data_IF_407542490003
#
_entry.id   IF_407542490003
#
_cell.length_a   1.000
_cell.length_b   1.000
_cell.length_c   1.000
_cell.angle_alpha   90.00
_cell.angle_beta   90.00
_cell.angle_gamma   90.00
#
_symmetry.space_group_name_H-M   'P 1'
#
loop_
_entity.id
_entity.type
_entity.pdbx_description
1 polymer ?
#
# COMPACT_ATOMS: atom_id res chain seq x y z
N UNK A 1 13.02 31.02 3.80
CA UNK A 1 11.98 31.56 3.98
C UNK A 1 10.61 31.30 2.86
N UNK A 2 9.56 30.05 3.48
CA UNK A 2 8.38 29.76 2.78
C UNK A 2 7.22 31.07 2.94
N UNK A 3 7.64 32.19 3.45
CA UNK A 3 6.72 33.40 3.62
C UNK A 3 5.78 33.36 2.15
N UNK A 4 4.37 32.94 2.47
CA UNK A 4 3.85 33.52 1.28
C UNK A 4 3.34 32.05 0.16
N UNK A 5 4.09 30.69 0.27
CA UNK A 5 3.73 29.89 -0.38
C UNK A 5 2.41 28.50 0.13
N UNK A 6 1.80 28.36 -0.65
CA UNK A 6 0.82 27.26 0.64
C UNK A 6 1.70 26.03 1.15
N UNK A 7 0.94 25.42 1.81
CA UNK A 7 1.03 23.84 2.35
C UNK A 7 0.87 23.02 1.15
N UNK A 8 0.28 23.00 0.36
CA UNK A 8 -0.15 22.06 -0.84
C UNK A 8 1.10 23.04 -1.68
N UNK A 9 1.63 24.12 -2.29
CA UNK A 9 2.53 24.14 -3.43
C UNK A 9 3.96 23.65 -2.87
N UNK A 10 4.16 23.63 -1.42
CA UNK A 10 5.63 23.18 -0.69
C UNK A 10 5.32 22.05 -0.77
N UNK A 11 4.45 20.90 -0.33
CA UNK A 11 3.98 19.91 -0.57
C UNK A 11 4.19 19.07 -2.34
N UNK A 12 3.90 19.80 -3.34
CA UNK A 12 4.27 19.86 -4.99
C UNK A 12 6.00 19.73 -5.21
N UNK A 13 6.60 20.31 -4.15
CA UNK A 13 7.72 20.15 -4.60
C UNK A 13 8.72 19.25 -4.01
N UNK A 14 7.99 18.54 -3.75
CA UNK A 14 8.47 16.63 -3.18
C UNK A 14 8.43 15.88 -4.20
N UNK A 15 7.35 16.52 -5.31
CA UNK A 15 7.14 15.45 -6.39
C UNK A 15 8.42 15.69 -7.53
N UNK A 16 9.31 14.95 -7.93
CA UNK A 16 10.37 14.56 -9.21
C UNK A 16 8.96 15.44 -11.03
N UNK A 17 8.97 16.50 -10.96
CA UNK A 17 8.07 17.05 -12.02
C UNK A 17 8.75 16.83 -13.21
N UNK A 18 9.94 16.72 -13.72
CA UNK A 18 10.83 15.76 -14.71
C UNK A 18 10.78 14.93 -15.05
N UNK A 19 10.61 13.93 -14.04
CA UNK A 19 10.24 12.36 -14.01
C UNK A 19 8.69 12.31 -14.48
N UNK A 20 7.71 12.91 -13.92
CA UNK A 20 6.48 12.76 -14.35
C UNK A 20 6.05 13.22 -15.99
N UNK A 21 7.15 13.89 -16.36
CA UNK A 21 7.05 14.70 -17.80
C UNK A 21 7.60 13.08 -18.43
N UNK A 22 8.30 12.57 -18.01
CA UNK A 22 9.39 11.40 -19.22
C UNK A 22 7.80 11.01 -19.41
N UNK A 23 7.10 10.45 -17.86
CA UNK A 23 5.89 9.59 -17.88
C UNK A 23 4.70 9.89 -18.67
N UNK A 24 5.06 11.10 -18.77
CA UNK A 24 3.33 11.52 -19.75
C UNK A 24 4.32 11.84 -21.36
N UNK A 25 5.29 12.02 -21.53
CA UNK A 25 5.99 11.84 -22.69
C UNK A 25 5.76 10.43 -23.45
N UNK A 26 5.66 9.32 -22.82
CA UNK A 26 5.92 8.00 -23.01
C UNK A 26 4.90 7.34 -23.51
N UNK A 27 3.76 8.26 -22.84
CA UNK A 27 1.91 8.09 -23.59
C UNK A 27 1.07 8.65 -24.20
N UNK A 28 2.23 9.77 -24.42
CA UNK A 28 1.55 10.83 -25.37
C UNK A 28 0.17 11.45 -24.87
N UNK A 29 0.23 11.62 -23.23
CA UNK A 29 -0.85 12.10 -22.49
C UNK A 29 -1.19 13.62 -22.57
N UNK A 30 -0.35 14.54 -22.81
CA UNK A 30 -0.44 15.74 -23.54
C UNK A 30 -0.50 16.30 -24.90
N UNK A 31 -0.89 15.11 -25.63
CA UNK A 31 -0.94 15.41 -27.27
C UNK A 31 -2.38 16.15 -27.53
N UNK A 32 -2.27 16.88 -28.25
CA UNK A 32 -3.28 17.90 -28.60
C UNK A 32 -4.09 18.56 -27.35
N UNK A 33 -2.99 18.71 -26.15
CA UNK A 33 -3.16 19.71 -25.18
C UNK A 33 -4.14 21.25 -25.34
N UNK A 34 -5.53 20.97 -24.47
CA UNK A 34 -6.30 22.23 -24.86
C UNK A 34 -5.87 23.32 -23.48
N UNK A 35 -6.60 23.28 -22.64
CA UNK A 35 -6.24 23.51 -21.17
C UNK A 35 -6.32 23.50 -19.79
N UNK A 36 -6.60 21.24 -20.13
CA UNK A 36 -6.04 20.73 -18.59
C UNK A 36 -4.77 19.55 -19.17
N UNK A 37 -3.68 19.86 -18.35
CA UNK A 37 -2.56 18.90 -18.58
C UNK A 37 -2.70 17.56 -17.62
N UNK A 38 -1.42 16.90 -17.79
CA UNK A 38 -1.66 15.28 -17.39
C UNK A 38 -1.54 16.06 -16.07
N UNK A 39 -0.48 16.90 -15.53
CA UNK A 39 0.09 17.59 -14.37
C UNK A 39 -0.85 17.94 -13.36
N UNK A 40 -2.07 19.14 -14.32
CA UNK A 40 -3.05 19.63 -13.61
C UNK A 40 -4.50 18.75 -13.15
N UNK A 41 -4.48 17.28 -13.88
CA UNK A 41 -4.87 16.40 -13.25
C UNK A 41 -4.85 15.75 -12.63
N UNK A 42 -3.37 14.97 -12.33
CA UNK A 42 -2.48 14.68 -11.59
C UNK A 42 -2.77 15.60 -10.04
N UNK A 43 -2.61 16.64 -10.29
CA UNK A 43 -2.54 17.88 -9.16
C UNK A 43 -4.13 17.87 -8.41
N UNK A 44 -5.08 18.11 -9.63
CA UNK A 44 -6.37 18.28 -9.21
C UNK A 44 -7.06 16.89 -8.32
N UNK A 45 -6.43 15.73 -8.59
CA UNK A 45 -6.88 14.36 -8.22
C UNK A 45 -5.86 14.24 -6.88
N UNK A 46 -4.70 14.42 -6.90
CA UNK A 46 -3.96 14.40 -5.37
C UNK A 46 -4.66 15.30 -4.45
N UNK A 47 -5.09 16.48 -4.69
CA UNK A 47 -5.45 17.13 -3.67
C UNK A 47 -6.90 17.03 -3.49
N UNK A 48 -7.77 15.65 -4.14
CA UNK A 48 -8.98 15.28 -3.93
C UNK A 48 -8.77 14.64 -2.69
N UNK A 49 -7.93 13.46 -2.99
CA UNK A 49 -7.38 12.55 -2.04
C UNK A 49 -7.14 13.06 -1.19
N UNK A 50 -6.03 14.43 -0.95
CA UNK A 50 -5.60 14.76 0.10
C UNK A 50 -6.69 15.46 1.11
N UNK A 51 -7.55 15.91 0.21
CA UNK A 51 -8.87 16.51 1.19
C UNK A 51 -10.13 15.65 1.17
N UNK A 52 -10.29 14.77 0.81
CA UNK A 52 -11.11 13.35 1.63
C UNK A 52 -12.04 14.04 0.35
N UNK A 53 -12.40 14.52 -0.97
CA UNK A 53 -13.29 14.63 -1.92
C UNK A 53 -13.68 13.97 -1.88
N UNK A 54 -15.76 14.15 -2.44
CA UNK A 54 -16.13 12.32 -3.11
C UNK A 54 -16.61 12.80 -4.35
N UNK A 55 -16.51 13.96 -4.60
CA UNK A 55 -17.21 13.98 -6.21
C UNK A 55 -16.51 15.12 -6.75
N UNK A 56 -16.02 14.99 -8.35
CA UNK A 56 -15.48 15.72 -9.10
C UNK A 56 -16.54 17.21 -8.97
N UNK A 57 -17.65 17.35 -8.55
CA UNK A 57 -18.48 18.63 -8.39
C UNK A 57 -17.65 19.58 -7.18
N UNK A 58 -17.21 18.12 -6.00
CA UNK A 58 -16.66 18.98 -5.13
C UNK A 58 -15.17 19.17 -5.23
N UNK A 59 -14.15 18.99 -6.28
CA UNK A 59 -13.33 19.16 -6.58
C UNK A 59 -12.89 20.31 -7.36
N UNK A 60 -14.29 20.24 -8.44
CA UNK A 60 -14.18 21.54 -9.03
C UNK A 60 -14.80 22.67 -7.93
N UNK A 61 -15.55 23.07 -6.97
CA UNK A 61 -16.20 23.76 -6.15
C UNK A 61 -15.02 24.25 -5.46
N UNK A 62 -14.35 23.54 -5.08
CA UNK A 62 -12.74 23.58 -3.74
C UNK A 62 -12.01 24.59 -4.35
N UNK A 63 -11.60 24.08 -5.69
CA UNK A 63 -10.51 24.67 -6.45
C UNK A 63 -10.89 26.02 -7.20
N UNK A 64 -12.12 26.28 -7.43
CA UNK A 64 -12.93 27.27 -7.32
C UNK A 64 -12.74 28.27 -6.93
N UNK A 65 -13.00 27.89 -5.35
CA UNK A 65 -13.20 28.82 -4.21
C UNK A 65 -11.79 29.57 -3.94
N UNK A 66 -10.71 28.79 -4.36
CA UNK A 66 -9.40 29.01 -4.06
C UNK A 66 -8.61 29.83 -5.69
N UNK A 67 -9.80 29.96 -6.37
CA UNK A 67 -9.28 30.49 -7.87
C UNK A 67 -7.76 31.29 -7.84
N UNK A 68 -7.94 32.34 -7.23
CA UNK A 68 -6.81 33.31 -7.19
C UNK A 68 -5.17 32.54 -6.48
N UNK A 69 -5.59 31.40 -5.73
CA UNK A 69 -4.07 30.48 -5.46
C UNK A 69 -3.60 29.77 -6.49
N UNK A 70 -4.50 29.04 -7.28
CA UNK A 70 -4.64 28.02 -8.09
C UNK A 70 -2.74 28.31 -9.07
N UNK A 71 -2.53 29.28 -9.58
CA UNK A 71 -1.27 29.40 -9.78
C UNK A 71 -0.09 29.11 -8.93
N UNK A 72 -0.19 29.74 -7.59
CA UNK A 72 0.55 29.33 -7.06
C UNK A 72 0.74 28.03 -6.19
N UNK A 73 -0.51 27.01 -6.89
CA UNK A 73 -0.63 25.84 -6.39
C UNK A 73 -0.15 25.25 -7.66
N UNK A 74 0.60 25.22 -8.69
CA UNK A 74 1.11 24.37 -9.53
C UNK A 74 0.18 24.43 -11.12
N UNK A 75 -1.07 24.88 -10.64
CA UNK A 75 -2.07 24.79 -11.68
C UNK A 75 -2.06 25.91 -12.99
N UNK A 76 -2.15 25.56 -13.96
CA UNK A 76 -1.81 26.83 -15.26
C UNK A 76 -3.21 27.25 -15.69
N UNK A 77 -4.34 26.69 -14.71
CA UNK A 77 -5.89 27.39 -14.94
C UNK A 77 -6.98 26.64 -13.99
N UNK A 78 -8.38 27.13 -14.65
CA UNK A 78 -9.23 26.48 -13.91
C UNK A 78 -9.42 25.01 -14.16
N UNK A 79 -9.85 24.44 -13.42
CA UNK A 79 -10.26 23.00 -13.66
C UNK A 79 -11.81 22.88 -13.39
N UNK A 80 -12.24 22.29 -14.77
CA UNK A 80 -13.78 21.93 -14.81
C UNK A 80 -13.81 20.68 -14.73
N UNK A 81 -14.95 20.39 -13.90
CA UNK A 81 -15.48 18.99 -13.74
C UNK A 81 -15.22 17.66 -15.19
N UNK A 82 -16.13 18.92 -15.91
CA UNK A 82 -16.13 18.06 -17.47
C UNK A 82 -14.87 17.32 -17.71
N UNK A 83 -14.04 18.10 -18.26
CA UNK A 83 -12.62 18.31 -18.50
C UNK A 83 -11.88 17.27 -17.61
N UNK A 84 -12.28 17.46 -16.66
CA UNK A 84 -11.22 16.52 -15.76
C UNK A 84 -12.04 15.17 -15.46
N UNK A 85 -13.54 15.10 -15.76
CA UNK A 85 -13.98 13.88 -15.98
C UNK A 85 -13.16 12.99 -17.73
N UNK A 86 -13.53 13.78 -18.44
CA UNK A 86 -12.86 13.18 -20.24
C UNK A 86 -11.34 12.68 -19.93
N UNK A 87 -10.85 13.77 -18.99
CA UNK A 87 -9.10 13.08 -18.70
C UNK A 87 -8.87 12.08 -18.04
N UNK A 88 -10.26 11.38 -17.13
CA UNK A 88 -9.97 10.49 -16.62
C UNK A 88 -10.06 9.22 -17.56
N UNK A 89 -11.22 9.50 -18.12
CA UNK A 89 -12.05 8.33 -19.17
C UNK A 89 -10.22 8.84 -20.58
N UNK A 90 -10.18 9.49 -20.81
CA UNK A 90 -9.29 9.06 -21.99
C UNK A 90 -7.83 9.20 -21.78
N UNK A 91 -7.28 9.53 -20.91
CA UNK A 91 -5.89 9.50 -20.71
C UNK A 91 -4.84 8.35 -20.06
N UNK A 92 -4.22 8.03 -20.73
CA UNK A 92 -3.74 6.15 -19.88
C UNK A 92 -3.43 7.02 -19.10
N UNK A 93 -3.88 5.64 -17.73
CA UNK A 93 -3.71 5.52 -16.71
C UNK A 93 -2.03 5.00 -15.67
N UNK A 94 -1.44 4.65 -17.06
CA UNK A 94 0.28 4.04 -16.93
C UNK A 94 0.73 5.13 -16.72
N UNK A 95 0.48 6.42 -17.34
CA UNK A 95 1.60 7.66 -16.67
C UNK A 95 1.54 7.91 -15.56
N UNK A 96 0.33 7.36 -14.44
CA UNK A 96 0.07 7.48 -12.89
C UNK A 96 0.79 6.48 -12.46
N UNK A 97 0.80 5.32 -13.30
CA UNK A 97 1.03 4.22 -12.70
C UNK A 97 2.56 4.13 -12.55
N UNK A 98 3.37 4.49 -13.62
CA UNK A 98 4.60 4.57 -13.32
C UNK A 98 5.17 5.99 -13.21
N UNK A 99 4.48 6.90 -12.83
CA UNK A 99 5.05 8.03 -11.97
C UNK A 99 4.86 7.47 -10.35
N UNK A 100 3.92 6.85 -10.09
CA UNK A 100 3.59 5.61 -8.83
C UNK A 100 5.22 5.21 -8.30
N UNK A 101 5.96 4.42 -9.29
CA UNK A 101 7.17 3.14 -9.24
C UNK A 101 8.11 4.55 -9.04
N UNK A 102 8.00 5.69 -9.78
CA UNK A 102 9.26 6.78 -9.72
C UNK A 102 9.00 7.16 -8.07
N UNK A 103 8.17 7.40 -7.22
CA UNK A 103 7.92 7.80 -5.97
C UNK A 103 8.31 6.78 -5.30
N UNK A 104 7.89 5.04 -5.47
CA UNK A 104 8.12 4.04 -4.89
C UNK A 104 9.94 4.02 -4.68
N UNK A 105 10.20 3.99 -5.80
CA UNK A 105 12.02 4.35 -5.77
C UNK A 105 12.37 4.72 -5.29
N UNK A 106 11.89 6.00 -4.73
CA UNK A 106 12.68 7.52 -4.47
C UNK A 106 12.41 6.86 -2.73
N UNK A 107 10.91 6.57 -2.30
CA UNK A 107 11.02 5.97 -0.80
C UNK A 107 11.81 4.85 -0.58
N UNK A 108 11.95 3.70 -1.15
CA UNK A 108 12.62 2.56 -0.31
C UNK A 108 13.83 2.44 -0.31
N UNK A 109 14.78 3.36 -0.58
CA UNK A 109 16.29 3.89 0.22
C UNK A 109 15.54 4.98 1.47
N UNK A 110 14.72 5.57 1.45
CA UNK A 110 14.88 6.11 2.34
C UNK A 110 13.92 5.57 3.45
N UNK A 111 13.54 4.69 3.85
CA UNK A 111 12.72 3.42 4.46
C UNK A 111 13.29 2.47 4.73
N UNK A 112 14.87 2.16 4.00
CA UNK A 112 15.61 0.59 3.77
C UNK A 112 16.15 0.40 5.55
N UNK A 113 16.34 1.26 6.27
CA UNK A 113 16.26 1.06 7.93
C UNK A 113 15.20 0.94 8.90
N UNK A 114 14.30 0.77 8.44
CA UNK A 114 13.10 1.30 9.08
C UNK A 114 12.44 -0.15 10.22
N UNK A 115 12.52 0.03 11.36
CA UNK A 115 12.24 -1.59 11.87
C UNK A 115 10.97 -2.24 11.48
N UNK A 116 10.77 -3.18 10.86
CA UNK A 116 9.87 -4.27 10.53
C UNK A 116 9.18 -5.05 11.72
N UNK A 117 9.46 -5.04 13.10
CA UNK A 117 8.77 -5.74 14.42
C UNK A 117 9.46 -7.18 14.40
N UNK A 118 10.38 -7.63 13.77
CA UNK A 118 10.68 -8.68 13.88
C UNK A 118 12.48 -8.60 13.81
N UNK A 119 12.70 -9.43 14.14
CA UNK A 119 14.30 -9.51 14.62
C UNK A 119 15.16 -10.50 13.33
N UNK A 120 15.10 -9.35 12.10
CA UNK A 120 15.58 -9.71 10.48
C UNK A 120 16.50 -8.79 10.44
N UNK A 121 17.48 -8.87 9.71
CA UNK A 121 18.08 -7.91 8.78
C UNK A 121 18.01 -7.77 7.37
N UNK A 122 17.51 -8.96 7.14
CA UNK A 122 17.12 -9.19 5.25
C UNK A 122 15.67 -8.63 5.10
N UNK A 123 15.12 -8.28 3.52
CA UNK A 123 14.15 -7.51 3.48
C UNK A 123 13.18 -8.33 3.42
N UNK A 124 12.17 -8.01 3.96
CA UNK A 124 10.69 -9.03 4.38
C UNK A 124 9.63 -8.25 3.18
N UNK A 125 8.95 -8.71 2.30
CA UNK A 125 7.76 -8.50 2.00
C UNK A 125 6.37 -9.33 2.24
N UNK A 126 5.31 -8.50 2.47
CA UNK A 126 4.11 -9.00 3.18
C UNK A 126 2.94 -9.06 1.33
N UNK A 127 2.88 -10.02 0.75
CA UNK A 127 2.03 -10.24 0.18
C UNK A 127 0.42 -10.29 0.13
N UNK A 128 -0.28 -9.77 0.23
CA UNK A 128 -1.78 -10.14 -0.05
C UNK A 128 -2.43 -9.27 -1.26
N UNK A 129 -3.90 -9.20 -1.26
CA UNK A 129 -5.16 -8.64 -2.28
C UNK A 129 -6.08 -8.19 -1.40
N UNK A 130 -6.51 -6.78 -2.05
CA UNK A 130 -8.22 -6.85 -1.04
C UNK A 130 -8.94 -5.98 -2.54
N UNK A 131 -10.21 -6.53 -2.42
CA UNK A 131 -11.09 -6.17 -3.35
C UNK A 131 -11.85 -4.88 -2.65
N UNK A 132 -12.57 -4.63 -3.95
CA UNK A 132 -12.96 -3.36 -4.07
C UNK A 132 -14.43 -3.79 -4.34
N UNK A 133 -15.52 -3.98 -3.85
CA UNK A 133 -17.16 -4.00 -4.30
C UNK A 133 -17.02 -3.05 -5.40
N UNK A 134 -17.87 -2.89 -6.52
CA UNK A 134 -18.40 -2.33 -7.16
C UNK A 134 -20.01 -2.74 -7.39
N UNK A 135 -20.74 -1.52 -8.25
CA UNK A 135 -22.21 -1.77 -8.62
C UNK A 135 -22.19 -2.44 -10.22
N UNK A 136 -22.22 -3.73 -10.52
CA UNK A 136 -22.18 -4.21 -11.73
C UNK A 136 -22.32 -3.52 -12.68
N UNK A 137 -24.13 -2.13 -12.27
CA UNK A 137 -24.50 -2.18 -13.43
C UNK A 137 -23.49 -0.24 -14.11
N UNK A 138 -22.85 0.05 -13.19
CA UNK A 138 -22.16 0.99 -13.20
C UNK A 138 -20.76 0.68 -14.05
N UNK A 139 -20.25 -0.65 -13.50
CA UNK A 139 -18.84 -1.45 -13.65
C UNK A 139 -18.98 -2.74 -14.72
N UNK A 140 -19.71 -2.68 -15.82
CA UNK A 140 -19.83 -3.99 -16.44
C UNK A 140 -18.58 -4.65 -16.33
N UNK A 141 -17.82 -3.85 -16.41
CA UNK A 141 -16.08 -4.76 -17.46
C UNK A 141 -15.40 -5.41 -15.80
N UNK A 142 -16.00 -5.08 -14.85
CA UNK A 142 -15.22 -5.38 -13.50
C UNK A 142 -16.15 -6.71 -13.16
N UNK A 143 -16.78 -7.47 -13.78
CA UNK A 143 -17.78 -8.08 -13.67
C UNK A 143 -16.84 -9.46 -12.11
N UNK A 144 -17.27 -10.04 -11.14
CA UNK A 144 -16.59 -10.67 -9.98
C UNK A 144 -17.11 -11.87 -10.20
N UNK A 145 -18.82 -12.01 -9.87
CA UNK A 145 -19.89 -13.10 -9.70
C UNK A 145 -20.60 -12.73 -10.76
N UNK A 146 -22.03 -13.64 -10.57
CA UNK A 146 -23.26 -13.28 -11.25
C UNK A 146 -24.23 -12.00 -11.60
N UNK A 147 -23.76 -11.13 -10.28
CA UNK A 147 -24.94 -10.38 -9.63
C UNK A 147 -23.52 -9.19 -9.32
N UNK A 148 -22.19 -9.79 -9.24
CA UNK A 148 -21.62 -8.57 -8.39
C UNK A 148 -20.33 -7.84 -9.34
N UNK A 149 -19.80 -6.80 -9.25
CA UNK A 149 -18.90 -6.22 -9.72
C UNK A 149 -18.08 -6.19 -8.58
N UNK A 150 -16.58 -6.37 -9.03
CA UNK A 150 -15.13 -5.82 -8.14
C UNK A 150 -13.93 -5.63 -9.22
N UNK A 151 -13.62 -4.75 -8.16
CA UNK A 151 -12.06 -5.04 -8.47
C UNK A 151 -10.75 -5.36 -7.46
N UNK A 152 -9.74 -6.06 -8.11
CA UNK A 152 -8.83 -6.63 -6.85
C UNK A 152 -7.63 -5.84 -6.94
N UNK A 153 -6.81 -5.23 -5.72
CA UNK A 153 -5.91 -4.85 -6.01
C UNK A 153 -4.42 -5.81 -5.32
N UNK A 154 -3.90 -5.99 -6.10
CA UNK A 154 -3.05 -7.04 -5.48
C UNK A 154 -1.37 -6.23 -5.05
N UNK A 155 -0.64 -6.27 -3.89
CA UNK A 155 -0.23 -5.58 -3.62
C UNK A 155 1.46 -6.61 -3.14
N UNK A 156 2.51 -6.57 -3.29
CA UNK A 156 3.71 -6.85 -2.44
C UNK A 156 3.84 -5.32 -1.69
N UNK A 157 4.00 -5.64 -0.34
CA UNK A 157 4.06 -4.19 0.63
C UNK A 157 5.85 -4.64 0.73
N UNK A 158 6.78 -3.52 0.90
CA UNK A 158 8.09 -3.70 1.67
C UNK A 158 7.35 -3.26 2.93
N UNK A 159 7.84 -3.80 4.06
CA UNK A 159 7.61 -3.82 5.52
C UNK A 159 8.70 -2.76 5.81
N UNK A 160 9.68 -2.39 5.32
CA UNK A 160 10.59 -1.56 5.86
C UNK A 160 9.84 -0.18 5.22
N UNK A 161 9.23 1.03 6.49
CA UNK A 161 8.62 1.78 6.29
C UNK A 161 6.73 1.46 5.63
N UNK A 162 6.74 0.39 5.42
CA UNK A 162 5.04 0.01 5.03
C UNK A 162 5.02 0.38 2.90
N UNK A 163 6.31 0.09 2.27
CA UNK A 163 6.34 0.97 0.97
C UNK A 163 5.71 0.17 -0.23
N UNK A 164 4.48 0.45 -0.99
CA UNK A 164 4.06 -1.19 -1.74
C UNK A 164 5.22 -1.01 -2.93
N UNK A 165 5.91 -1.85 -3.25
CA UNK A 165 6.75 -2.36 -3.88
C UNK A 165 6.25 -2.67 -5.76
N UNK A 166 4.89 -3.89 -5.64
CA UNK A 166 4.33 -3.96 -6.72
C UNK A 166 2.82 -3.96 -6.17
N UNK A 167 2.10 -3.27 -7.30
CA UNK A 167 0.52 -3.41 -7.53
C UNK A 167 0.09 -3.57 -8.47
N UNK A 168 -0.82 -4.53 -8.62
CA UNK A 168 -1.49 -4.77 -9.63
C UNK A 168 -2.84 -4.98 -9.93
N UNK A 169 -3.65 -4.11 -10.64
CA UNK A 169 -5.61 -4.04 -10.72
C UNK A 169 -5.73 -4.68 -11.64
N UNK A 170 -6.63 -5.49 -11.33
CA UNK A 170 -7.78 -6.81 -11.56
C UNK A 170 -9.12 -6.69 -11.58
N UNK A 171 -9.51 -7.57 -12.46
CA UNK A 171 -10.98 -7.69 -12.11
C UNK A 171 -10.78 -8.61 -10.94
N UNK A 172 -12.23 -8.79 -10.13
CA UNK A 172 -12.36 -9.07 -8.89
C UNK A 172 -12.10 -11.19 -9.23
N UNK A 173 -12.26 -11.40 -10.08
CA UNK A 173 -12.19 -13.02 -10.70
C UNK A 173 -10.84 -14.09 -10.66
N UNK A 174 -10.06 -12.33 -10.66
CA UNK A 174 -8.39 -13.11 -10.93
C UNK A 174 -8.12 -13.74 -9.17
N UNK A 175 -7.55 -15.01 -9.43
CA UNK A 175 -7.23 -15.99 -8.32
C UNK A 175 -6.01 -15.07 -7.51
N UNK A 176 -5.48 -14.90 -6.49
CA UNK A 176 -4.67 -14.61 -5.96
C UNK A 176 -3.05 -15.24 -6.19
N UNK A 177 -3.24 -16.47 -5.84
CA UNK A 177 -2.29 -17.20 -6.14
C UNK A 177 -1.46 -17.05 -7.72
N UNK A 178 -2.19 -16.36 -8.93
CA UNK A 178 -1.84 -16.31 -10.11
C UNK A 178 -0.35 -15.01 -10.06
N UNK A 179 -0.90 -13.97 -9.22
CA UNK A 179 0.24 -12.66 -8.73
C UNK A 179 1.40 -13.71 -8.43
N UNK A 180 2.02 -14.62 -7.97
CA UNK A 180 3.24 -15.23 -7.71
C UNK A 180 4.16 -15.43 -9.19
N UNK A 181 3.06 -15.61 -10.53
CA UNK A 181 4.01 -15.42 -11.83
C UNK A 181 4.38 -14.41 -12.25
N UNK A 182 3.83 -13.32 -11.92
CA UNK A 182 4.47 -11.74 -11.86
C UNK A 182 5.43 -11.46 -10.75
N UNK A 183 5.89 -12.27 -10.18
CA UNK A 183 6.72 -11.72 -8.78
C UNK A 183 8.11 -12.16 -9.30
N UNK A 184 9.02 -11.34 -8.87
CA UNK A 184 10.85 -12.10 -9.40
C UNK A 184 11.03 -12.23 -8.00
N UNK A 185 11.59 -13.08 -7.48
CA UNK A 185 11.75 -13.26 -6.01
C UNK A 185 13.22 -12.53 -5.48
N UNK A 186 13.78 -12.12 -5.12
CA UNK A 186 14.94 -11.38 -4.41
C UNK A 186 15.92 -12.50 -3.61
N UNK A 187 17.12 -12.73 -4.42
CA UNK A 187 17.71 -13.67 -3.53
C UNK A 187 17.95 -12.91 -1.86
N UNK A 188 17.87 -13.95 -0.93
CA UNK A 188 18.04 -13.66 0.84
C UNK A 188 16.62 -13.21 1.14
N UNK A 189 15.52 -12.71 0.21
CA UNK A 189 14.60 -12.05 1.12
C UNK A 189 13.20 -12.89 1.65
N UNK A 190 12.76 -12.37 2.27
CA UNK A 190 11.69 -12.97 2.91
C UNK A 190 10.40 -12.31 2.63
N UNK A 191 9.33 -13.66 2.11
CA UNK A 191 7.95 -13.53 1.53
C UNK A 191 6.78 -13.54 2.20
N UNK A 192 6.19 -13.05 3.28
CA UNK A 192 5.08 -13.41 4.05
C UNK A 192 3.94 -13.49 3.30
N UNK A 193 3.32 -14.64 3.02
CA UNK A 193 1.66 -14.48 2.05
C UNK A 193 0.61 -15.76 3.33
N UNK A 194 -1.04 -15.09 2.92
CA UNK A 194 -1.63 -16.07 3.44
C UNK A 194 -1.93 -17.55 2.49
N UNK A 195 -2.45 -18.32 3.35
CA UNK A 195 -2.75 -19.67 2.90
C UNK A 195 -3.33 -19.50 1.51
N UNK A 196 -4.39 -18.49 0.79
CA UNK A 196 -4.35 -18.40 -0.20
C UNK A 196 -3.44 -18.45 -1.58
N UNK A 197 -2.10 -18.46 -1.08
CA UNK A 197 -1.22 -17.94 -1.86
C UNK A 197 0.09 -19.68 -2.26
N UNK A 198 -0.59 -21.27 -1.57
CA UNK A 198 -0.12 -22.14 -1.27
C UNK A 198 -0.35 -22.58 -2.94
N UNK A 199 0.89 -22.73 -3.50
CA UNK A 199 1.34 -22.99 -4.44
C UNK A 199 1.85 -23.63 -4.59
N UNK A 200 2.69 -25.11 -4.76
CA UNK A 200 3.91 -25.26 -4.09
C UNK A 200 4.85 -25.32 -5.96
N UNK A 201 4.58 -25.56 -6.58
CA UNK A 201 5.03 -24.88 -7.90
C UNK A 201 5.64 -23.64 -7.60
N UNK A 202 5.05 -22.78 -7.36
CA UNK A 202 5.33 -21.45 -7.34
C UNK A 202 6.03 -21.36 -6.48
N UNK A 203 5.61 -21.98 -5.31
CA UNK A 203 6.65 -21.59 -4.37
C UNK A 203 8.01 -22.17 -3.88
N UNK A 204 8.48 -23.24 -5.08
CA UNK A 204 9.38 -23.57 -5.48
C UNK A 204 10.55 -22.73 -6.25
N UNK A 205 9.73 -22.01 -7.46
CA UNK A 205 10.56 -20.53 -7.45
C UNK A 205 11.36 -19.87 -6.91
N UNK A 206 10.53 -19.40 -5.40
CA UNK A 206 11.01 -18.97 -4.27
C UNK A 206 12.36 -19.76 -4.03
N UNK A 207 12.45 -20.89 -3.51
CA UNK A 207 13.53 -21.75 -3.43
C UNK A 207 14.53 -21.77 -4.55
N UNK A 208 14.14 -22.04 -5.47
CA UNK A 208 15.55 -21.71 -6.82
C UNK A 208 15.87 -20.76 -6.78
N UNK A 209 14.75 -19.00 -6.28
CA UNK A 209 15.98 -17.97 -6.70
C UNK A 209 16.23 -17.74 -4.95
N UNK A 210 17.08 -18.24 -4.16
CA UNK A 210 17.75 -18.33 -3.02
C UNK A 210 16.37 -17.35 -2.00
N UNK A 211 15.37 -17.16 -1.81
CA UNK A 211 14.45 -16.63 -1.48
C UNK A 211 13.61 -17.52 -0.49
N UNK A 212 13.49 -16.69 0.47
CA UNK A 212 12.39 -17.30 1.92
C UNK A 212 11.46 -17.07 1.83
N UNK A 213 9.95 -18.51 1.37
CA UNK A 213 8.74 -18.11 2.47
C UNK A 213 8.03 -17.92 3.49
N UNK A 214 7.40 -17.47 3.99
CA UNK A 214 6.75 -17.77 5.00
C UNK A 214 4.99 -17.96 4.91
N UNK A 215 4.47 -19.38 4.47
CA UNK A 215 3.23 -19.05 4.66
C UNK A 215 2.22 -19.85 5.40
N UNK A 216 0.88 -19.53 5.71
CA UNK A 216 0.19 -20.29 6.54
C UNK A 216 -0.53 -21.48 5.72
N UNK A 217 -0.50 -22.50 6.94
CA UNK A 217 -0.63 -24.33 6.00
C UNK A 217 -2.47 -23.86 6.15
N UNK A 218 -2.50 -25.03 4.94
CA UNK A 218 -3.88 -25.33 4.85
C UNK A 218 -4.15 -26.76 5.55
N UNK A 219 -5.26 -26.77 5.78
CA UNK A 219 -5.38 -28.55 6.18
C UNK A 219 -5.50 -29.20 5.56
N UNK A 220 -5.76 -29.18 4.25
CA UNK A 220 -5.45 -30.62 3.37
C UNK A 220 -4.06 -30.88 3.01
N UNK A 221 -2.98 -30.22 3.30
CA UNK A 221 -1.82 -30.31 2.80
C UNK A 221 -1.42 -31.54 3.22
N UNK A 222 -0.80 -32.75 2.60
CA UNK A 222 -0.57 -33.67 3.12
C UNK A 222 1.46 -33.73 3.03
N UNK A 223 1.17 -33.88 4.41
CA UNK A 223 3.02 -34.16 4.76
C UNK A 223 3.32 -34.86 6.06
N UNK A 224 4.48 -35.43 5.76
CA UNK A 224 4.90 -36.54 6.63
C UNK A 224 6.01 -35.54 7.29
N UNK A 225 5.87 -36.09 8.47
CA UNK A 225 7.34 -35.24 9.29
C UNK A 225 8.43 -36.17 9.39
N UNK A 226 9.51 -35.45 8.79
CA UNK A 226 11.05 -36.28 8.92
C UNK A 226 11.58 -36.38 10.56
N UNK A 227 11.33 -35.22 11.03
CA UNK A 227 12.33 -34.28 12.05
C UNK A 227 11.44 -33.58 12.84
N UNK A 228 11.59 -33.72 14.22
CA UNK A 228 11.34 -32.74 15.14
C UNK A 228 12.02 -31.88 16.11
N UNK A 229 12.37 -30.22 16.10
CA UNK A 229 13.69 -29.73 16.56
C UNK A 229 13.09 -29.54 18.17
N UNK A 230 14.11 -29.23 18.84
CA UNK A 230 13.19 -28.84 20.38
C UNK A 230 12.74 -27.67 20.45
N UNK A 231 11.47 -27.35 20.98
CA UNK A 231 11.28 -26.22 21.13
C UNK A 231 10.88 -25.77 22.66
N UNK A 232 11.39 -24.05 23.02
CA UNK A 232 10.91 -24.01 24.11
C UNK A 232 9.13 -23.51 24.00
N UNK A 233 8.14 -24.08 24.71
CA UNK A 233 6.80 -23.98 24.45
C UNK A 233 6.65 -22.78 25.14
N UNK A 234 7.58 -22.44 26.33
CA UNK A 234 6.86 -20.63 26.72
C UNK A 234 7.02 -19.64 26.20
N UNK A 235 7.60 -19.70 25.00
CA UNK A 235 7.46 -18.78 23.73
C UNK A 235 6.22 -18.56 22.60
N UNK A 236 4.89 -19.70 23.00
CA UNK A 236 4.35 -20.30 22.10
C UNK A 236 4.48 -20.51 21.42
N UNK A 237 5.46 -20.91 20.48
CA UNK A 237 6.28 -22.31 19.90
C UNK A 237 5.37 -23.40 19.99
N UNK A 238 4.52 -23.87 19.57
CA UNK A 238 4.43 -25.50 19.68
C UNK A 238 5.05 -26.65 19.30
N UNK A 239 5.65 -26.53 18.03
CA UNK A 239 6.48 -27.30 17.50
C UNK A 239 7.05 -26.78 15.85
N UNK A 240 8.20 -27.52 15.84
CA UNK A 240 8.99 -27.22 14.73
C UNK A 240 9.79 -28.37 14.01
N UNK A 241 9.37 -28.79 13.10
CA UNK A 241 9.33 -29.84 12.36
C UNK A 241 9.94 -29.60 11.01
N UNK A 242 10.95 -30.31 10.47
CA UNK A 242 11.16 -30.95 8.78
C UNK A 242 9.96 -31.53 8.23
N UNK A 243 9.48 -31.25 7.74
CA UNK A 243 8.26 -32.20 6.71
C UNK A 243 8.85 -32.59 5.14
N UNK A 244 8.24 -33.49 4.71
CA UNK A 244 8.32 -33.54 3.11
C UNK A 244 6.16 -33.45 2.66
N UNK A 245 6.53 -33.26 1.40
CA UNK A 245 5.23 -33.39 0.91
C UNK A 245 5.11 -35.01 0.42
N UNK A 246 3.99 -35.50 0.77
CA UNK A 246 3.49 -36.60 0.40
C UNK A 246 2.10 -36.94 -0.33
N UNK A 247 1.47 -36.00 -1.47
CA UNK A 247 0.71 -36.05 -2.36
C UNK A 247 2.10 -36.50 -3.87
N UNK A 248 1.42 -37.19 -4.54
CA UNK A 248 2.19 -37.73 -5.75
C UNK A 248 2.45 -36.31 -6.63
N UNK A 249 1.52 -35.21 -6.83
CA UNK A 249 1.51 -34.19 -7.66
C UNK A 249 2.37 -33.03 -7.30
N UNK A 250 2.21 -32.75 -5.24
CA UNK A 250 2.89 -31.67 -4.53
C UNK A 250 4.09 -32.29 -4.90
N UNK A 251 4.46 -33.44 -4.35
CA UNK A 251 5.86 -33.91 -4.21
C UNK A 251 7.10 -33.41 -5.66
N UNK A 252 6.11 -33.79 -6.59
CA UNK A 252 6.38 -33.68 -7.82
C UNK A 252 7.39 -32.49 -8.20
N UNK A 253 6.26 -31.40 -7.90
CA UNK A 253 6.48 -29.70 -8.35
C UNK A 253 7.20 -29.50 -7.41
N UNK A 254 7.63 -29.68 -6.20
CA UNK A 254 8.38 -29.40 -5.04
C UNK A 254 8.55 -30.65 -4.13
N UNK A 255 9.74 -30.69 -4.20
CA UNK A 255 11.10 -32.08 -4.27
C UNK A 255 11.87 -32.22 -2.51
N UNK A 256 11.67 -30.70 -2.52
CA UNK A 256 12.66 -30.06 -1.15
C UNK A 256 11.72 -30.71 0.19
N UNK A 257 12.82 -31.00 0.93
CA UNK A 257 11.92 -30.68 2.38
C UNK A 257 11.40 -29.36 2.78
N UNK A 258 10.39 -29.02 3.49
CA UNK A 258 9.99 -28.09 4.46
C UNK A 258 9.97 -27.91 5.90
N UNK A 259 9.93 -26.87 6.52
CA UNK A 259 9.65 -26.40 7.85
C UNK A 259 8.28 -26.09 8.25
N UNK A 260 7.78 -27.03 9.31
CA UNK A 260 6.47 -26.62 9.11
C UNK A 260 6.49 -26.02 11.04
N UNK A 261 6.10 -24.96 11.16
CA UNK A 261 6.10 -24.00 12.63
C UNK A 261 4.90 -23.93 13.43
N UNK A 262 4.52 -24.68 14.22
CA UNK A 262 3.61 -24.99 14.53
C UNK A 262 3.53 -23.59 15.91
N UNK A 263 2.66 -22.21 15.96
CA UNK A 263 2.67 -21.55 16.76
C UNK A 263 1.26 -21.00 17.68
N UNK A 264 1.18 -20.82 19.17
CA UNK A 264 0.26 -20.47 19.63
C UNK A 264 0.38 -18.68 19.75
N UNK A 265 -0.87 -18.00 19.60
CA UNK A 265 -0.68 -17.11 19.36
C UNK A 265 -2.00 -16.28 20.58
N UNK A 266 -1.23 -16.39 21.90
CA UNK A 266 -2.22 -15.76 23.20
C UNK A 266 -2.55 -14.58 23.19
N UNK A 267 -2.56 -13.72 21.95
CA UNK A 267 -3.22 -12.15 21.58
C UNK A 267 -4.60 -12.68 20.94
N UNK A 268 -4.62 -13.71 20.20
CA UNK A 268 -5.89 -13.92 19.55
C UNK A 268 -6.42 -15.37 19.50
N UNK A 269 -5.82 -15.83 20.77
CA UNK A 269 -6.06 -17.20 21.07
C UNK A 269 -6.43 -18.13 20.23
N UNK A 270 -5.28 -18.19 18.98
CA UNK A 270 -5.31 -18.89 18.04
C UNK A 270 -4.15 -20.08 17.76
N UNK A 271 -4.31 -21.43 17.13
CA UNK A 271 -3.42 -21.83 16.85
C UNK A 271 -2.93 -21.74 15.52
N UNK A 272 -1.76 -21.39 15.10
CA UNK A 272 -1.07 -21.08 13.52
C UNK A 272 -0.25 -22.13 13.49
N UNK A 273 -0.10 -22.66 12.01
CA UNK A 273 0.76 -23.48 11.40
C UNK A 273 1.38 -22.70 10.43
N UNK A 274 3.01 -22.51 10.10
CA UNK A 274 3.36 -22.02 8.88
C UNK A 274 4.41 -23.31 8.18
N UNK A 275 4.44 -22.94 7.14
CA UNK A 275 5.58 -23.65 5.94
C UNK A 275 5.88 -22.90 5.39
N UNK A 276 7.63 -23.07 5.63
CA UNK A 276 8.57 -22.17 5.65
C UNK A 276 9.84 -23.04 4.31
N UNK A 277 10.49 -22.20 3.56
CA UNK A 277 11.72 -23.07 2.96
C UNK A 277 13.04 -22.44 3.98
N UNK A 278 12.83 -21.69 4.94
CA UNK A 278 13.94 -21.13 5.71
C UNK A 278 13.84 -22.21 6.68
N UNK A 279 15.53 -22.68 7.09
CA UNK A 279 15.81 -23.53 8.23
C UNK A 279 17.04 -23.21 9.66
N UNK A 280 17.26 -21.57 9.35
CA UNK A 280 18.18 -21.18 9.50
C UNK A 280 17.89 -20.35 11.15
N UNK A 281 16.87 -19.57 10.50
CA UNK A 281 16.07 -18.57 11.83
C UNK A 281 15.45 -19.28 12.92
N UNK A 282 15.37 -18.81 14.26
CA UNK A 282 14.48 -19.26 15.15
C UNK A 282 13.25 -19.57 15.13
N UNK A 283 12.35 -20.57 15.50
CA UNK A 283 11.05 -20.88 15.38
C UNK A 283 9.93 -19.80 15.49
N UNK A 284 10.86 -19.20 16.65
CA UNK A 284 9.76 -17.44 17.16
C UNK A 284 10.17 -16.79 16.02
N UNK A 285 11.16 -16.70 15.26
CA UNK A 285 10.96 -15.72 14.68
C UNK A 285 10.02 -15.52 13.43
N UNK A 286 10.81 -17.32 12.75
CA UNK A 286 9.01 -17.60 11.96
C UNK A 286 7.66 -16.67 12.05
N UNK A 287 7.49 -17.06 13.31
CA UNK A 287 6.32 -17.16 13.70
C UNK A 287 5.91 -15.29 13.84
N UNK A 288 7.16 -14.54 14.42
CA UNK A 288 6.95 -12.94 14.07
C UNK A 288 6.85 -12.58 12.86
N UNK A 289 8.04 -13.50 12.00
CA UNK A 289 7.75 -12.53 10.35
C UNK A 289 6.27 -12.61 10.08
N UNK A 290 5.54 -13.59 10.48
CA UNK A 290 4.22 -14.05 9.32
C UNK A 290 2.97 -13.22 10.52
N UNK A 291 3.35 -12.80 11.52
CA UNK A 291 2.77 -11.76 12.30
C UNK A 291 2.78 -10.56 11.55
N UNK A 292 3.83 -9.94 11.07
CA UNK A 292 4.51 -8.63 10.23
C UNK A 292 3.38 -8.40 8.96
N UNK A 293 2.79 -10.10 8.28
CA UNK A 293 1.95 -9.69 6.92
C UNK A 293 0.74 -8.64 7.90
N UNK A 294 0.26 -8.77 9.40
CA UNK A 294 -0.49 -7.65 9.25
C UNK A 294 -0.67 -6.16 8.73
N UNK A 295 0.76 -5.79 8.54
CA UNK A 295 0.36 -4.75 7.97
C UNK A 295 0.25 -4.30 6.94
N UNK A 296 0.24 -5.34 5.64
CA UNK A 296 -0.42 -5.11 4.93
C UNK A 296 -1.94 -4.93 4.79
N UNK A 297 -2.45 -5.31 5.30
CA UNK A 297 -3.94 -5.08 5.88
C UNK A 297 -4.01 -3.75 6.39
N UNK A 298 -3.34 -3.35 7.37
CA UNK A 298 -3.12 -2.07 7.29
C UNK A 298 -2.91 -0.75 6.28
N UNK A 299 -2.10 -1.17 5.87
CA UNK A 299 -1.97 -0.62 4.37
C UNK A 299 -3.32 -0.19 3.08
N UNK A 300 -3.76 -1.53 3.08
CA UNK A 300 -5.67 -1.63 2.64
C UNK A 300 -6.44 -0.95 3.49
N UNK A 301 -6.39 -0.88 4.51
CA UNK A 301 -7.43 -0.27 5.46
C UNK A 301 -7.22 1.14 5.16
N UNK A 302 -6.04 1.88 5.16
CA UNK A 302 -5.14 3.53 5.01
C UNK A 302 -5.85 4.02 3.83
N UNK A 303 -5.19 2.97 2.48
CA UNK A 303 -6.13 3.03 1.09
C UNK A 303 -7.09 3.37 1.01
N UNK A 304 -7.60 2.45 1.60
CA UNK A 304 -9.39 2.51 1.24
C UNK A 304 -10.24 3.51 2.16
N UNK A 305 -9.84 3.92 3.38
CA UNK A 305 -10.91 4.50 4.27
C UNK A 305 -9.72 6.07 4.01
N UNK A 306 -8.97 6.46 3.68
CA UNK A 306 -8.40 7.76 3.72
C UNK A 306 -7.68 8.45 2.53
N UNK A 307 -7.90 7.65 1.38
CA UNK A 307 -7.57 7.50 0.04
C UNK A 307 -8.94 7.54 -1.04
N UNK A 308 -9.88 7.03 0.33
CA UNK A 308 -10.97 7.31 -0.40
C UNK A 308 -11.64 6.28 -2.22
N UNK A 309 -10.45 5.00 -2.05
CA UNK A 309 -10.74 4.37 -3.38
C UNK A 309 -12.22 3.34 -3.38
N UNK A 310 -13.01 3.69 -2.62
CA UNK A 310 -14.30 2.80 -2.55
C UNK A 310 -15.29 3.74 -3.29
N UNK A 311 -15.55 4.84 -3.23
CA UNK A 311 -16.31 6.03 -4.44
C UNK A 311 -15.20 6.40 -5.87
N UNK A 312 -15.57 5.49 -6.75
CA UNK A 312 -14.71 6.27 -8.20
C UNK A 312 -15.46 7.58 -8.45
N UNK A 313 -14.82 8.61 -9.47
CA UNK A 313 -14.79 9.11 -9.91
C UNK A 313 -15.17 9.20 -11.47
N UNK A 314 -15.33 7.98 -11.80
CA UNK A 314 -15.36 7.92 -13.37
C UNK A 314 -15.94 5.89 -13.12
N UNK A 315 -16.09 5.94 -13.98
CA UNK A 315 -16.95 4.08 -14.19
C UNK A 315 -15.94 3.32 -15.41
N UNK A 316 -15.31 3.56 -15.75
CA UNK A 316 -14.69 3.23 -16.93
C UNK A 316 -13.40 2.46 -16.31
N UNK A 317 -12.88 1.46 -16.55
CA UNK A 317 -11.68 0.79 -16.09
C UNK A 317 -9.96 1.40 -16.30
N UNK A 318 -10.27 2.96 -17.14
CA UNK A 318 -9.20 3.20 -17.28
C UNK A 318 -9.18 4.60 -15.85
N UNK A 319 -10.65 5.33 -15.46
CA UNK A 319 -10.89 6.48 -14.83
C UNK A 319 -10.40 5.25 -13.55
N UNK A 320 -11.08 3.77 -12.98
CA UNK A 320 -10.33 3.30 -12.15
C UNK A 320 -9.47 3.25 -11.79
N UNK A 321 -8.49 2.27 -12.59
CA UNK A 321 -6.73 2.60 -12.92
C UNK A 321 -6.30 4.00 -12.46
N UNK A 322 -6.74 5.01 -13.19
CA UNK A 322 -6.27 5.92 -13.10
C UNK A 322 -6.05 6.80 -11.38
N UNK A 323 -7.32 7.03 -10.70
CA UNK A 323 -7.99 6.83 -9.48
C UNK A 323 -6.33 6.48 -8.51
N UNK A 324 -6.70 4.72 -8.56
CA UNK A 324 -6.00 3.55 -7.83
C UNK A 324 -4.98 4.12 -7.72
N UNK A 325 -3.94 4.82 -8.71
CA UNK A 325 -2.93 4.99 -9.27
C UNK A 325 -2.33 6.34 -8.57
N UNK A 326 -2.93 7.19 -8.98
CA UNK A 326 -3.05 8.49 -8.05
C UNK A 326 -3.29 8.36 -6.45
N UNK A 327 -3.81 8.09 -6.00
CA UNK A 327 -4.27 7.00 -4.68
C UNK A 327 -2.56 6.52 -3.72
N UNK A 328 -2.11 5.61 -4.63
CA UNK A 328 -1.00 5.11 -4.51
C UNK A 328 0.24 5.93 -4.44
N UNK A 329 0.37 6.84 -5.26
CA UNK A 329 1.73 8.15 -5.53
C UNK A 329 1.40 8.89 -4.29
N UNK A 330 0.17 9.53 -4.32
CA UNK A 330 -0.19 10.29 -2.90
C UNK A 330 0.23 9.53 -1.77
N UNK A 331 0.13 8.27 -1.34
CA UNK A 331 0.41 7.26 -0.25
C UNK A 331 1.94 7.48 0.33
N UNK A 332 2.30 7.13 -0.82
CA UNK A 332 3.97 7.40 -1.02
C UNK A 332 4.47 8.21 -1.25
N UNK A 333 3.93 9.47 -1.94
CA UNK A 333 4.77 11.48 -1.67
C UNK A 333 4.35 11.79 0.02
N UNK A 334 3.20 11.36 1.06
CA UNK A 334 2.90 11.53 2.13
C UNK A 334 4.36 10.90 2.97
N UNK A 335 4.57 9.19 2.66
CA UNK A 335 5.69 8.67 3.18
C UNK A 335 6.97 9.57 2.76
N UNK A 336 7.23 9.47 1.65
CA UNK A 336 8.24 10.52 1.23
C UNK A 336 9.00 11.81 2.28
N UNK A 337 7.36 12.08 2.55
CA UNK A 337 7.71 13.64 3.02
C UNK A 337 7.81 14.00 4.51
N UNK A 338 7.13 13.05 5.36
CA UNK A 338 7.66 12.61 7.02
C UNK A 338 8.71 12.15 6.96
N UNK A 339 9.14 11.21 6.09
CA UNK A 339 10.96 10.73 6.27
C UNK A 339 11.83 11.45 5.95
N UNK A 340 11.40 12.45 5.53
CA UNK A 340 12.46 13.57 4.91
C UNK A 340 12.47 14.70 6.15
N UNK A 341 11.17 14.95 6.42
CA UNK A 341 11.07 16.14 7.88
C UNK A 341 10.86 15.74 8.52
N UNK A 342 11.51 14.47 9.32
CA UNK A 342 11.72 13.65 10.59
C UNK A 342 10.61 13.80 11.10
N UNK A 343 9.70 13.31 10.83
CA UNK A 343 8.02 14.01 11.40
C UNK A 343 7.61 12.46 11.99
N UNK A 344 7.52 12.18 13.43
CA UNK A 344 7.26 11.39 14.27
C UNK A 344 5.76 11.00 14.14
N UNK A 345 4.72 11.81 13.47
CA UNK A 345 3.52 11.66 13.33
C UNK A 345 3.31 10.43 12.70
N UNK A 346 2.30 9.67 13.08
CA UNK A 346 1.66 8.69 12.00
C UNK A 346 1.18 9.70 10.54
N UNK A 347 1.20 8.40 9.56
CA UNK A 347 0.90 8.78 8.16
C UNK A 347 -0.56 9.16 8.32
N UNK A 348 -1.03 8.89 9.06
CA UNK A 348 -2.67 8.97 9.42
C UNK A 348 -3.08 10.20 9.88
N UNK A 349 -2.05 10.55 10.78
CA UNK A 349 -2.13 12.22 11.45
C UNK A 349 -1.79 13.41 10.24
N UNK A 350 -0.51 12.61 9.89
CA UNK A 350 0.39 13.93 8.91
C UNK A 350 -0.94 14.17 7.62
N UNK A 351 -1.75 13.15 7.16
CA UNK A 351 -2.86 13.24 6.03
C UNK A 351 -3.86 13.80 7.19
N UNK A 352 -4.77 13.78 7.81
CA UNK A 352 -5.62 14.59 8.74
C UNK A 352 -4.71 16.53 8.57
N UNK A 353 -3.92 16.77 9.33
CA UNK A 353 -3.37 17.79 9.22
C UNK A 353 -3.11 18.54 7.70
N UNK A 354 -3.07 17.82 6.73
CA UNK A 354 -2.78 18.73 5.63
C UNK A 354 -4.20 18.27 4.61
N UNK A 355 -5.03 17.73 5.74
CA UNK A 355 -6.60 18.18 4.42
C UNK A 355 -7.08 19.43 5.43
N UNK A 356 -6.66 20.08 6.04
CA UNK A 356 -7.08 20.88 6.64
C UNK A 356 -6.42 22.72 6.45
N UNK A 357 -5.05 21.82 6.51
CA UNK A 357 -3.94 22.95 5.74
C UNK A 357 -3.56 23.61 4.96
N UNK A 358 -3.99 22.59 3.69
CA UNK A 358 -3.27 22.57 2.85
C UNK A 358 -3.12 24.37 1.94
N UNK A 359 -4.49 24.94 1.91
CA UNK A 359 -4.25 26.44 1.89
C UNK A 359 -3.81 27.34 2.51
N UNK A 360 -3.20 26.88 3.71
CA UNK A 360 -2.55 28.21 4.57
C UNK A 360 -0.98 28.53 3.96
N UNK A 361 -0.82 29.42 4.10
CA UNK A 361 0.64 30.09 4.06
C UNK A 361 1.35 29.95 4.96
N UNK A 362 1.42 28.89 5.61
CA UNK A 362 2.35 28.45 7.10
C UNK A 362 3.59 27.35 6.29
N UNK A 363 5.17 27.50 6.98
CA UNK A 363 6.17 26.41 6.24
C UNK A 363 5.60 25.23 7.19
N UNK A 364 5.43 24.21 5.46
CA UNK A 364 5.42 22.57 5.95
C UNK A 364 5.63 21.68 7.14
N UNK A 365 6.74 22.12 7.61
CA UNK A 365 7.04 21.77 8.62
C UNK A 365 6.29 22.38 10.09
N UNK A 366 6.51 23.31 10.29
CA UNK A 366 5.47 24.52 11.14
C UNK A 366 4.27 23.61 11.08
N UNK A 367 3.16 23.68 10.05
CA UNK A 367 2.14 22.85 10.03
C UNK A 367 1.82 21.76 10.37
N UNK A 368 2.94 20.61 10.65
CA UNK A 368 2.90 18.87 10.59
C UNK A 368 3.70 18.58 11.85
N UNK A 369 4.51 20.04 12.35
CA UNK A 369 4.65 19.19 14.13
C UNK A 369 3.67 20.21 14.92
N UNK A 370 3.18 20.36 14.87
CA UNK A 370 2.19 21.68 15.68
C UNK A 370 1.08 20.40 16.79
N UNK A 371 1.34 19.14 16.16
CA UNK A 371 0.54 18.00 17.19
C UNK A 371 1.56 17.57 18.28
N UNK A 372 2.91 17.99 18.20
CA UNK A 372 3.68 17.26 19.21
C UNK A 372 3.87 18.44 20.29
N UNK A 373 3.55 19.77 19.61
CA UNK A 373 3.26 20.51 21.20
C UNK A 373 2.15 20.60 22.16
N UNK A 374 0.87 19.91 21.86
CA UNK A 374 -0.28 20.02 22.56
C UNK A 374 -0.07 18.70 22.98
N UNK A 375 0.40 17.49 22.96
CA UNK A 375 0.79 16.14 23.20
C UNK A 375 1.79 16.41 24.81
N UNK A 376 2.53 16.90 24.50
CA UNK A 376 3.44 17.65 25.50
C UNK A 376 2.74 18.62 26.29
N UNK A 377 1.61 19.30 26.20
CA UNK A 377 0.91 20.22 27.23
C UNK A 377 -0.18 19.12 27.69
N UNK A 378 -0.26 18.37 27.06
CA UNK A 378 -1.69 17.43 27.58
C UNK A 378 -1.00 16.64 28.83
N UNK A 379 0.25 16.11 28.76
CA UNK A 379 1.01 15.08 29.90
C UNK A 379 0.85 16.12 31.13
N UNK A 380 0.88 17.42 31.05
CA UNK A 380 1.47 18.29 32.46
C UNK A 380 -0.02 19.31 32.81
N UNK A 381 -1.61 18.80 31.95
CA UNK A 381 -2.42 19.23 32.56
C UNK A 381 -3.29 18.44 33.47
N UNK A 382 -2.95 18.36 34.73
CA UNK A 382 -4.55 17.45 35.45
C UNK A 382 -6.13 18.07 35.15
N UNK A 383 -6.64 18.16 34.36
CA UNK A 383 -7.80 18.32 33.98
C UNK A 383 -8.66 17.14 34.74
N UNK A 384 -9.03 17.59 35.95
CA UNK A 384 -10.29 17.49 36.77
C UNK A 384 -11.37 16.86 35.81
N UNK A 385 -11.88 15.52 35.85
CA UNK A 385 -12.65 15.43 34.92
C UNK A 385 -13.94 15.98 36.06
N UNK A 386 -14.55 16.87 35.08
CA UNK A 386 -16.26 17.60 35.58
C UNK A 386 -16.85 17.09 34.84
N UNK A 387 -17.54 15.99 35.28
CA UNK A 387 -18.61 15.15 35.44
C UNK A 387 -19.14 14.37 36.39
N UNK A 388 -18.98 14.36 37.54
CA UNK A 388 -19.67 13.59 38.45
C UNK A 388 -20.89 14.40 38.70
N UNK A 389 -22.07 13.34 37.42
CA UNK A 389 -23.49 14.00 38.10
C UNK A 389 -24.19 12.89 37.81
#
# INVERSE_FOLDING_TARGET
>A
MNAGRTVFSQLIEFLPHQEFQKCVARYGGDRYLKNLSCWDQYLAMAFAQLTYRESLRDIEACLRSVSGKLYHMGFRGKVARSTLADANEARNWRIYADFAQVLIAIARPLHARDPIGADLEQSLYALDSTTIDLCLALFPWAKFRRRKAAVKMHTLLDLHGNIPTFIRVTSGDVHDVNLLDEIMPEAGAFYVMDRGYIDFQRLFVFTLSSAFFVVRTKSNVLLQRRYSHPVDKSTGVRSDQTVVLTSFESASVYPDALRRVSYFDTETNKRLKFLTNNFVLPALTIAQIYKCRWQVELFFKWIKQHLRIKAFYGTSENAVKTQIWIAVSVYVLVAIIRKRLGLEASLYQTLQILSVTLFEKTPILCALQAIDVEANFAENVNQLILFDF
#
